data_IF_756458923157
#
_entry.id   IF_756458923157
#
_cell.length_a   1.000
_cell.length_b   1.000
_cell.length_c   1.000
_cell.angle_alpha   90.00
_cell.angle_beta   90.00
_cell.angle_gamma   90.00
#
_symmetry.space_group_name_H-M   'P 1'
#
loop_
_entity.id
_entity.type
_entity.pdbx_description
1 polymer ?
#
# COMPACT_ATOMS: atom_id res chain seq x y z
N UNK A 1 -1.04 5.91 -23.83
CA UNK A 1 -0.49 5.14 -22.76
C UNK A 1 -0.96 3.37 -23.55
N UNK A 2 -0.40 3.11 -23.89
CA UNK A 2 -0.76 0.88 -24.28
C UNK A 2 -0.90 0.80 -22.97
N UNK A 3 -2.12 -0.42 -22.63
CA UNK A 3 -2.15 -0.92 -20.92
C UNK A 3 -1.12 -1.50 -20.44
N UNK A 4 -0.34 -2.37 -21.32
CA UNK A 4 0.94 -2.49 -20.71
C UNK A 4 1.74 -1.79 -20.18
N UNK A 5 2.28 -0.73 -20.94
CA UNK A 5 3.07 0.76 -19.87
C UNK A 5 2.25 1.20 -19.10
N UNK A 6 0.90 1.24 -18.94
CA UNK A 6 0.27 1.57 -17.66
C UNK A 6 0.49 0.45 -16.40
N UNK A 7 0.12 -0.91 -16.51
CA UNK A 7 0.64 -1.86 -15.39
C UNK A 7 2.08 -1.50 -15.12
N UNK A 8 3.30 -1.41 -16.07
CA UNK A 8 4.48 -1.31 -15.86
C UNK A 8 4.65 0.06 -14.89
N UNK A 9 4.08 0.91 -15.31
CA UNK A 9 4.45 2.28 -14.56
C UNK A 9 3.51 2.44 -13.21
N UNK A 10 2.79 1.47 -12.98
CA UNK A 10 2.06 1.29 -11.61
C UNK A 10 2.90 1.05 -10.87
N UNK A 11 3.59 -0.19 -11.30
CA UNK A 11 4.41 -1.07 -10.27
C UNK A 11 5.65 -0.95 -9.81
N UNK A 12 5.87 0.44 -10.84
CA UNK A 12 7.35 0.95 -10.92
C UNK A 12 7.02 2.18 -9.60
N UNK A 13 5.88 3.11 -9.67
CA UNK A 13 5.76 3.83 -9.11
C UNK A 13 5.51 3.41 -7.92
N UNK A 14 5.32 2.21 -7.51
CA UNK A 14 4.42 1.99 -6.29
C UNK A 14 5.63 1.29 -5.65
N UNK A 15 6.61 0.76 -6.04
CA UNK A 15 8.02 0.12 -6.00
C UNK A 15 8.56 1.64 -4.79
N UNK A 16 8.56 2.42 -5.95
CA UNK A 16 9.15 3.97 -5.37
C UNK A 16 8.44 4.26 -4.19
N UNK A 17 7.36 4.65 -4.65
CA UNK A 17 6.71 5.05 -3.35
C UNK A 17 6.76 4.25 -2.03
N UNK A 18 6.69 3.08 -1.93
CA UNK A 18 6.86 1.92 -1.02
C UNK A 18 8.31 2.62 -0.10
N UNK A 19 9.54 2.62 -1.29
CA UNK A 19 10.54 3.02 -0.63
C UNK A 19 10.50 4.29 0.13
N UNK A 20 9.94 5.09 -0.27
CA UNK A 20 10.15 6.26 0.04
C UNK A 20 9.22 6.35 1.39
N UNK A 21 8.15 5.72 1.45
CA UNK A 21 7.37 5.64 2.76
C UNK A 21 8.02 4.95 3.77
N UNK A 22 8.47 3.74 3.47
CA UNK A 22 9.78 3.32 4.81
C UNK A 22 10.98 3.93 5.00
N UNK A 23 11.61 4.88 4.29
CA UNK A 23 12.68 5.12 4.59
C UNK A 23 12.44 6.93 5.32
N UNK A 24 11.72 7.25 4.79
CA UNK A 24 11.27 9.03 4.94
C UNK A 24 10.26 9.14 5.99
N UNK A 25 9.81 8.30 7.00
CA UNK A 25 8.29 8.70 7.60
C UNK A 25 7.32 9.04 7.14
N UNK A 26 6.48 9.74 8.60
CA UNK A 26 5.14 10.05 8.16
C UNK A 26 4.91 10.97 7.39
N UNK A 27 5.53 12.13 7.51
CA UNK A 27 5.35 13.00 6.21
C UNK A 27 5.98 12.93 5.03
N UNK A 28 7.04 12.42 5.30
CA UNK A 28 7.48 11.98 3.48
C UNK A 28 6.64 11.57 2.63
N UNK A 29 6.35 10.13 3.75
CA UNK A 29 5.21 8.74 3.22
C UNK A 29 3.72 9.49 2.49
N UNK A 30 3.32 10.26 3.43
CA UNK A 30 2.09 11.17 2.80
C UNK A 30 2.15 12.20 1.64
N UNK A 31 3.55 12.41 1.83
CA UNK A 31 3.62 13.32 0.32
C UNK A 31 4.01 12.94 -0.89
N UNK A 32 4.92 11.20 -0.52
CA UNK A 32 5.07 10.60 -2.18
C UNK A 32 3.53 9.90 -2.09
N UNK A 33 2.86 9.26 -1.26
CA UNK A 33 1.63 8.88 -1.76
C UNK A 33 0.52 9.84 -2.05
N UNK A 34 0.77 10.94 -1.96
CA UNK A 34 -0.48 11.82 -2.49
C UNK A 34 0.21 12.18 -3.90
N UNK A 35 1.14 12.27 -3.93
CA UNK A 35 1.65 12.42 -5.19
C UNK A 35 1.69 11.07 -6.36
N UNK A 36 1.58 10.28 -5.98
CA UNK A 36 1.41 8.60 -6.64
C UNK A 36 0.06 8.80 -6.69
N UNK A 37 -0.89 9.10 -6.28
CA UNK A 37 -2.71 8.80 -6.39
C UNK A 37 -2.73 9.88 -6.86
N UNK A 38 -2.76 11.34 -7.23
CA UNK A 38 -2.89 12.23 -8.53
C UNK A 38 -2.37 11.81 -9.32
N UNK A 39 -1.29 11.13 -9.13
CA UNK A 39 -0.88 11.00 -10.89
C UNK A 39 -1.64 9.64 -11.38
N UNK A 40 -1.55 8.51 -10.26
CA UNK A 40 -2.61 7.41 -10.69
C UNK A 40 -3.82 7.96 -11.10
N UNK A 41 -4.58 8.94 -10.43
CA UNK A 41 -6.20 9.00 -11.18
C UNK A 41 -6.32 10.30 -11.64
N UNK A 42 -4.80 10.53 -12.60
CA UNK A 42 -5.17 11.40 -13.87
C UNK A 42 -4.83 10.96 -15.13
N UNK A 43 -3.47 10.33 -15.03
CA UNK A 43 -2.71 9.95 -16.17
C UNK A 43 -2.55 8.21 -16.45
N UNK A 44 -2.74 7.66 -14.98
CA UNK A 44 -2.75 5.99 -14.88
C UNK A 44 -4.80 5.40 -15.13
N UNK A 45 -5.29 5.75 -14.78
CA UNK A 45 -6.88 5.52 -14.39
C UNK A 45 -7.75 6.69 -14.12
N UNK A 46 -8.82 7.15 -14.89
CA UNK A 46 -9.20 8.22 -15.20
C UNK A 46 -11.01 7.42 -14.19
N UNK A 47 -10.75 6.42 -14.13
CA UNK A 47 -11.91 6.02 -13.17
C UNK A 47 -12.29 6.87 -12.16
N UNK A 48 -13.26 7.52 -11.55
CA UNK A 48 -13.86 8.02 -10.35
C UNK A 48 -13.80 6.54 -9.36
N UNK A 49 -14.05 5.03 -9.85
CA UNK A 49 -14.19 4.49 -8.82
C UNK A 49 -13.41 4.17 -8.33
N UNK A 50 -12.00 4.31 -8.64
CA UNK A 50 -10.61 3.91 -8.04
C UNK A 50 -10.29 4.93 -7.37
N UNK A 51 -10.60 6.38 -6.92
CA UNK A 51 -10.81 7.24 -6.09
C UNK A 51 -11.76 6.23 -4.40
N UNK A 52 -12.80 5.84 -4.71
CA UNK A 52 -13.11 4.54 -3.65
C UNK A 52 -12.54 3.71 -3.12
N UNK A 53 -12.09 3.01 -4.13
CA UNK A 53 -11.24 1.52 -3.86
C UNK A 53 -10.06 1.84 -2.88
N UNK A 54 -9.29 3.24 -3.27
CA UNK A 54 -8.18 3.51 -2.92
C UNK A 54 -8.44 4.14 -0.98
N UNK A 55 -9.20 4.87 -0.97
CA UNK A 55 -10.02 5.39 0.34
C UNK A 55 -10.59 3.86 1.25
N UNK A 56 -11.66 3.25 0.69
CA UNK A 56 -12.07 1.72 0.96
C UNK A 56 -10.69 0.81 1.80
N UNK A 57 -10.01 0.58 0.79
CA UNK A 57 -8.56 -0.46 0.83
C UNK A 57 -7.86 0.90 2.16
N UNK A 58 -7.86 1.79 1.91
CA UNK A 58 -6.80 2.59 3.22
C UNK A 58 -7.30 2.17 4.62
N UNK A 59 -8.83 2.55 4.50
CA UNK A 59 -9.75 2.77 5.37
C UNK A 59 -9.82 0.61 6.59
N UNK A 60 -9.70 0.21 5.61
CA UNK A 60 -9.48 -1.81 5.77
C UNK A 60 -7.73 -1.84 6.32
N UNK A 61 -7.23 -1.35 5.63
CA UNK A 61 -5.83 -1.44 6.46
C UNK A 61 -5.51 -0.52 7.81
N UNK A 62 -6.55 0.27 7.80
CA UNK A 62 -5.96 0.90 9.26
C UNK A 62 -6.60 -0.20 10.27
N UNK A 63 -8.05 -0.47 9.83
CA UNK A 63 -8.86 -1.85 10.86
C UNK A 63 -8.26 -2.72 11.15
N UNK A 64 -7.43 -3.58 9.81
CA UNK A 64 -6.40 -4.17 10.05
C UNK A 64 -5.34 -4.46 10.94
N UNK A 65 -4.62 -2.84 10.40
CA UNK A 65 -3.37 -2.84 11.40
C UNK A 65 -4.11 -2.63 12.77
N UNK A 66 -4.73 -1.89 13.16
CA UNK A 66 -5.61 -1.47 14.19
C UNK A 66 -6.01 -3.07 15.08
N UNK A 67 -6.85 -3.86 14.83
CA UNK A 67 -7.00 -4.98 14.79
C UNK A 67 -5.71 -5.77 15.22
N UNK A 68 -4.44 -5.77 14.84
CA UNK A 68 -3.13 -6.46 14.81
C UNK A 68 -2.63 -5.69 16.39
N UNK A 69 -2.73 -4.68 16.31
CA UNK A 69 -1.98 -4.11 17.61
C UNK A 69 -3.46 -3.65 18.93
N UNK A 70 -4.28 -4.54 18.83
CA UNK A 70 -5.39 -4.61 19.84
C UNK A 70 -4.86 -6.08 20.40
N UNK A 71 -4.87 -7.08 20.01
CA UNK A 71 -4.20 -8.57 19.87
C UNK A 71 -3.18 -8.22 20.40
N UNK A 72 -2.54 -7.47 20.57
CA UNK A 72 -0.64 -7.74 20.51
C UNK A 72 0.01 -8.29 19.54
N UNK A 73 -0.46 -8.50 18.62
CA UNK A 73 0.44 -9.61 17.07
C UNK A 73 1.88 -8.26 17.04
N UNK A 74 0.91 -7.15 16.91
CA UNK A 74 2.26 -6.21 16.77
C UNK A 74 2.17 -5.06 18.37
N UNK A 75 3.26 -4.25 18.47
CA UNK A 75 3.94 -3.09 19.38
C UNK A 75 3.78 -1.96 18.69
N UNK A 76 3.18 -0.90 19.24
CA UNK A 76 2.98 -0.02 19.27
C UNK A 76 4.13 0.85 20.43
N UNK A 77 5.25 1.67 19.94
CA UNK A 77 5.91 2.46 20.93
C UNK A 77 5.34 2.86 22.01
N UNK A 78 4.22 4.05 21.40
CA UNK A 78 3.36 4.82 22.04
C UNK A 78 2.10 4.13 22.46
N UNK A 79 1.98 2.71 22.96
CA UNK A 79 0.80 2.40 23.44
C UNK A 79 -0.65 2.58 22.69
N UNK A 80 -0.52 3.03 21.14
CA UNK A 80 -1.59 3.54 20.37
C UNK A 80 -2.24 2.01 19.76
N UNK A 81 -3.20 2.43 19.90
CA UNK A 81 -4.34 1.23 18.57
C UNK A 81 -4.29 1.89 17.38
N UNK A 82 -3.89 3.04 16.69
CA UNK A 82 -3.56 3.45 15.64
C UNK A 82 -2.50 3.28 14.99
N UNK A 83 -2.64 2.75 13.54
CA UNK A 83 -1.31 2.37 12.64
C UNK A 83 -0.69 3.84 12.48
N UNK A 84 0.63 4.30 12.57
CA UNK A 84 1.45 5.53 11.87
C UNK A 84 0.86 5.76 10.71
N UNK A 85 0.88 6.83 10.58
CA UNK A 85 0.56 7.71 9.06
C UNK A 85 1.23 6.98 8.02
N UNK A 86 2.40 7.09 7.97
CA UNK A 86 3.13 5.93 6.69
C UNK A 86 2.35 4.77 6.57
N UNK A 87 1.95 3.75 7.38
CA UNK A 87 1.37 3.10 7.26
C UNK A 87 0.21 2.55 6.36
N UNK A 88 -0.53 3.45 7.08
CA UNK A 88 -1.78 4.14 6.41
C UNK A 88 -1.81 4.59 4.38
N UNK A 89 -0.41 5.23 4.40
CA UNK A 89 -0.47 6.12 3.03
C UNK A 89 0.37 4.65 2.28
N UNK A 90 0.89 3.39 3.33
CA UNK A 90 0.92 2.28 2.46
C UNK A 90 0.25 1.51 1.82
N UNK A 91 -0.64 1.21 3.03
CA UNK A 91 -2.02 1.14 2.22
C UNK A 91 -2.81 1.44 0.94
N UNK A 92 -2.99 2.64 0.98
CA UNK A 92 -3.67 3.64 -0.28
C UNK A 92 -2.38 3.50 -1.19
N UNK A 93 -1.46 3.57 -1.08
CA UNK A 93 -0.71 3.42 -2.00
C UNK A 93 -0.26 1.75 -3.28
N UNK A 94 -0.84 0.65 -2.19
CA UNK A 94 -0.95 -0.50 -3.09
C UNK A 94 -2.33 -0.70 -3.23
N UNK A 95 -3.34 -0.13 -2.89
CA UNK A 95 -4.72 -0.07 -3.33
C UNK A 95 -4.36 0.92 -4.98
N UNK A 96 -3.67 1.23 -5.13
CA UNK A 96 -3.76 1.65 -6.95
C UNK A 96 -2.67 0.33 -7.53
N UNK A 97 -2.64 -0.49 -6.95
CA UNK A 97 -1.65 -1.30 -8.07
C UNK A 97 -3.05 -2.27 -8.15
N UNK A 98 -4.17 -3.24 -7.35
CA UNK A 98 -5.02 -3.78 -7.85
C UNK A 98 -5.94 -4.19 -8.74
N UNK A 99 -5.96 -3.02 -9.32
CA UNK A 99 -6.90 -2.99 -10.80
C UNK A 99 -5.59 -3.12 -12.02
N UNK A 100 -4.12 -2.72 -11.73
CA UNK A 100 -3.21 -2.63 -12.85
C UNK A 100 -2.17 -3.79 -12.70
N UNK A 101 -1.16 -3.33 -11.96
CA UNK A 101 0.19 -4.31 -12.08
C UNK A 101 -0.13 -5.47 -11.49
N UNK A 102 -0.93 -5.71 -10.47
CA UNK A 102 -1.31 -7.34 -9.36
C UNK A 102 -2.88 -7.35 -9.73
N UNK A 103 -3.43 -6.67 -10.94
CA UNK A 103 -4.90 -7.13 -11.49
C UNK A 103 -5.10 -9.07 -11.68
N UNK A 104 -4.07 -9.60 -11.91
CA UNK A 104 -4.00 -10.72 -12.41
C UNK A 104 -4.18 -11.80 -10.58
N UNK A 105 -3.67 -11.09 -9.56
CA UNK A 105 -4.49 -11.55 -8.49
C UNK A 105 -6.10 -12.28 -8.46
N UNK A 106 -6.27 -11.40 -8.98
CA UNK A 106 -7.98 -11.41 -8.99
C UNK A 106 -8.45 -12.77 -9.69
N UNK A 107 -8.04 -13.22 -10.65
CA UNK A 107 -8.39 -14.56 -11.48
C UNK A 107 -7.52 -15.53 -10.78
N UNK A 108 -6.70 -15.63 -9.53
CA UNK A 108 -6.07 -17.07 -8.98
C UNK A 108 -5.64 -16.43 -7.47
N UNK A 109 -7.05 -16.76 -6.47
CA UNK A 109 -6.74 -16.51 -5.09
C UNK A 109 -5.92 -17.31 -4.59
N UNK A 110 -5.42 -18.34 -5.12
CA UNK A 110 -4.71 -19.41 -4.40
C UNK A 110 -3.19 -18.74 -4.52
N UNK A 111 -2.95 -18.23 -5.63
CA UNK A 111 -1.82 -17.54 -5.83
C UNK A 111 -1.76 -16.00 -5.39
N UNK A 112 -2.72 -15.54 -5.18
CA UNK A 112 -3.05 -13.98 -4.49
C UNK A 112 -2.25 -14.24 -2.86
N UNK A 113 -3.14 -15.14 -2.38
CA UNK A 113 -3.10 -15.63 -0.80
C UNK A 113 -1.86 -16.31 -0.64
N UNK A 114 -0.98 -17.27 -1.47
CA UNK A 114 0.39 -17.83 -1.16
C UNK A 114 1.35 -16.23 -1.39
N UNK A 115 1.46 -15.67 -2.28
CA UNK A 115 1.90 -14.72 -2.33
C UNK A 115 1.59 -13.83 -1.36
N UNK A 116 0.24 -13.47 -0.74
CA UNK A 116 0.33 -11.95 0.04
C UNK A 116 0.84 -12.68 1.44
N UNK A 117 0.50 -13.95 1.93
CA UNK A 117 1.29 -14.91 2.96
C UNK A 117 2.59 -14.68 3.49
N UNK A 118 3.83 -14.70 2.62
CA UNK A 118 5.21 -14.43 2.39
C UNK A 118 5.50 -13.01 1.88
N UNK A 119 4.98 -12.53 0.74
CA UNK A 119 5.24 -10.80 0.74
C UNK A 119 4.89 -10.26 1.66
N UNK A 120 4.18 -10.10 2.22
CA UNK A 120 3.24 -9.16 3.31
C UNK A 120 4.08 -9.21 4.53
N UNK A 121 4.33 -10.20 5.22
CA UNK A 121 5.82 -10.49 6.11
C UNK A 121 6.67 -10.08 5.98
N UNK A 122 7.32 -10.49 4.48
CA UNK A 122 8.65 -9.99 3.92
C UNK A 122 8.81 -8.31 3.83
N UNK A 123 7.87 -8.01 3.68
CA UNK A 123 7.73 -6.65 3.20
C UNK A 123 7.77 -5.60 4.38
N UNK A 124 7.21 -6.24 5.61
CA UNK A 124 7.06 -5.57 6.81
C UNK A 124 8.46 -5.85 7.54
N UNK A 125 8.93 -7.08 7.04
CA UNK A 125 10.21 -7.43 8.24
C UNK A 125 11.31 -5.81 7.13
N UNK A 126 11.13 -6.34 6.16
CA UNK A 126 12.65 -5.42 5.44
C UNK A 126 11.96 -3.83 5.60
N UNK A 127 10.94 -3.90 5.80
CA UNK A 127 10.24 -2.24 6.23
C UNK A 127 10.93 -1.89 7.73
N UNK A 128 10.63 -2.99 8.86
CA UNK A 128 11.27 -2.48 10.24
C UNK A 128 12.98 -2.36 10.38
N UNK A 129 13.13 -3.43 9.28
CA UNK A 129 15.01 -3.19 9.08
C UNK A 129 15.37 -2.25 8.76
N UNK A 130 15.05 -1.73 8.32
CA UNK A 130 15.20 -0.43 7.07
C UNK A 130 15.25 1.10 7.88
N UNK A 131 14.07 1.13 8.86
CA UNK A 131 13.75 2.07 9.51
C UNK A 131 14.28 2.37 11.06
N UNK A 132 15.18 1.14 11.47
CA UNK A 132 15.85 0.94 12.61
C UNK A 132 17.27 1.18 12.56
#
# INVERSE_FOLDING_TARGET
>A
MSPLQKTILNGVMFNITWLVCVLGGNAVAIVATTILIVFHLTAISRDKREFFLITGVALFGVMVESGLLAFSVLQSPESSLLPPPWLVALWAAFATTLNHSIRWFQNNFTIAYVVGAIAGPLSYLTGTRLTS
#
